data_IF_483351649976
#
_entry.id   IF_483351649976
#
_cell.length_a   1.000
_cell.length_b   1.000
_cell.length_c   1.000
_cell.angle_alpha   90.00
_cell.angle_beta   90.00
_cell.angle_gamma   90.00
#
_symmetry.space_group_name_H-M   'P 1'
#
loop_
_entity.id
_entity.type
_entity.pdbx_description
1 polymer ?
#
# COMPACT_ATOMS: atom_id res chain seq x y z
N UNK A 1 -56.21 10.81 -15.45
CA UNK A 1 -57.26 11.08 -16.06
C UNK A 1 -57.36 11.86 -16.77
N UNK A 2 -58.37 11.82 -17.93
CA UNK A 2 -58.81 12.52 -19.12
C UNK A 2 -59.70 13.82 -18.87
N UNK A 3 -59.82 14.56 -19.26
CA UNK A 3 -61.31 15.64 -19.22
C UNK A 3 -62.23 14.95 -20.28
N UNK A 4 -63.59 14.32 -20.15
CA UNK A 4 -65.16 14.57 -19.71
C UNK A 4 -65.36 14.35 -21.16
N UNK A 5 -64.64 14.08 -22.25
CA UNK A 5 -64.98 14.22 -23.62
C UNK A 5 -66.14 13.11 -24.24
N UNK A 6 -66.56 12.29 -23.28
CA UNK A 6 -67.78 11.30 -23.68
C UNK A 6 -68.78 11.72 -23.19
N UNK A 7 -69.07 13.07 -22.40
CA UNK A 7 -70.00 13.71 -22.15
C UNK A 7 -70.14 14.77 -23.34
N UNK A 8 -71.29 14.73 -24.38
CA UNK A 8 -71.14 15.72 -25.00
C UNK A 8 -71.62 17.34 -24.51
N UNK A 9 -72.14 16.89 -23.26
CA UNK A 9 -72.82 18.62 -22.95
C UNK A 9 -71.39 19.20 -21.66
N UNK A 10 -70.56 18.61 -21.54
CA UNK A 10 -69.42 19.10 -20.93
C UNK A 10 -68.99 20.46 -21.37
N UNK A 11 -69.23 21.15 -22.36
CA UNK A 11 -68.94 22.60 -22.99
C UNK A 11 -67.21 22.25 -23.10
N UNK A 12 -66.26 21.39 -23.49
CA UNK A 12 -65.48 21.25 -23.75
C UNK A 12 -64.82 22.26 -24.96
N UNK A 13 -63.80 23.31 -25.23
CA UNK A 13 -63.02 23.76 -25.69
C UNK A 13 -61.69 23.34 -26.59
N UNK A 14 -61.64 22.72 -27.08
CA UNK A 14 -60.00 21.60 -27.68
C UNK A 14 -59.92 20.33 -26.66
N UNK A 15 -60.59 20.20 -26.14
CA UNK A 15 -60.86 19.28 -25.12
C UNK A 15 -59.90 19.46 -24.08
N UNK A 16 -60.22 20.97 -23.64
CA UNK A 16 -59.63 21.06 -22.19
C UNK A 16 -61.81 22.14 -21.37
N UNK A 17 -61.59 22.25 -20.09
CA UNK A 17 -62.15 22.87 -19.48
C UNK A 17 -61.93 24.20 -19.63
N UNK A 18 -62.98 25.15 -19.98
CA UNK A 18 -63.64 26.31 -20.35
C UNK A 18 -64.35 27.63 -19.61
N UNK A 19 -64.12 28.54 -18.95
CA UNK A 19 -64.79 29.13 -17.88
C UNK A 19 -66.22 29.66 -19.09
N UNK A 20 -67.17 30.55 -17.85
CA UNK A 20 -68.34 30.93 -18.96
C UNK A 20 -67.57 32.11 -19.21
N UNK A 21 -67.81 32.45 -20.47
CA UNK A 21 -68.45 34.10 -21.29
C UNK A 21 -69.40 34.77 -21.51
N UNK A 22 -69.82 35.84 -20.02
CA UNK A 22 -70.98 36.62 -20.17
C UNK A 22 -71.05 37.20 -21.20
N UNK A 23 -69.79 37.80 -22.27
CA UNK A 23 -69.90 38.57 -22.91
C UNK A 23 -70.53 37.84 -24.30
N UNK A 24 -70.36 37.00 -24.56
CA UNK A 24 -70.34 36.21 -26.00
C UNK A 24 -71.78 35.19 -25.55
N UNK A 25 -72.16 34.89 -24.43
CA UNK A 25 -72.86 34.32 -24.44
C UNK A 25 -72.59 32.34 -24.24
N UNK A 26 -71.48 32.26 -24.14
CA UNK A 26 -70.94 31.19 -24.30
C UNK A 26 -71.21 30.59 -22.88
N UNK A 27 -71.66 29.29 -22.33
CA UNK A 27 -71.49 28.67 -20.88
C UNK A 27 -70.43 28.40 -21.19
N UNK A 28 -69.69 28.07 -19.63
CA UNK A 28 -68.88 27.64 -19.11
C UNK A 28 -68.77 25.61 -19.28
N UNK A 29 -67.53 25.29 -18.55
CA UNK A 29 -67.45 23.84 -19.22
C UNK A 29 -68.12 23.18 -17.87
N UNK A 30 -69.02 21.94 -17.83
CA UNK A 30 -69.25 20.86 -17.13
C UNK A 30 -68.50 20.33 -16.21
N UNK A 31 -68.45 20.12 -15.05
CA UNK A 31 -67.44 18.91 -14.29
C UNK A 31 -68.50 18.18 -14.05
N UNK A 32 -68.34 17.00 -14.61
CA UNK A 32 -69.39 15.51 -13.79
C UNK A 32 -68.41 15.34 -12.70
N UNK A 33 -69.96 15.17 -11.83
CA UNK A 33 -69.55 14.09 -10.74
C UNK A 33 -68.66 12.76 -10.77
N UNK A 34 -68.61 12.10 -11.92
CA UNK A 34 -67.56 11.02 -12.49
C UNK A 34 -66.72 11.52 -12.46
N UNK A 35 -65.99 13.06 -13.25
CA UNK A 35 -64.88 13.24 -13.29
C UNK A 35 -64.47 13.11 -12.27
N UNK A 36 -64.98 14.49 -11.13
CA UNK A 36 -64.57 14.85 -10.16
C UNK A 36 -64.01 13.85 -8.91
N UNK A 37 -65.30 12.69 -8.61
CA UNK A 37 -64.82 11.57 -7.83
C UNK A 37 -63.42 10.72 -8.52
N UNK A 38 -63.42 10.28 -9.94
CA UNK A 38 -61.98 9.81 -10.03
C UNK A 38 -61.34 10.66 -9.72
N UNK A 39 -61.03 11.87 -10.11
CA UNK A 39 -60.19 12.67 -9.60
C UNK A 39 -59.56 12.74 -8.17
N UNK A 40 -60.24 13.07 -7.73
CA UNK A 40 -60.48 12.78 -5.90
C UNK A 40 -60.16 10.94 -5.52
N UNK A 41 -60.65 10.31 -6.50
CA UNK A 41 -60.25 8.58 -6.00
C UNK A 41 -58.61 8.69 -6.08
N UNK A 42 -57.73 9.18 -7.11
CA UNK A 42 -56.37 8.47 -7.84
C UNK A 42 -55.58 9.42 -6.57
N UNK A 43 -55.98 10.87 -5.76
CA UNK A 43 -55.52 11.32 -5.10
C UNK A 43 -55.54 10.57 -3.39
N UNK A 44 -56.79 9.87 -3.45
CA UNK A 44 -57.13 9.14 -2.27
C UNK A 44 -56.00 8.01 -2.06
N UNK A 45 -55.93 7.14 -3.63
CA UNK A 45 -55.28 6.08 -3.75
C UNK A 45 -54.21 6.16 -3.19
N UNK A 46 -53.11 7.70 -3.72
CA UNK A 46 -51.43 7.96 -3.40
C UNK A 46 -51.48 8.25 -2.11
N UNK A 47 -52.37 8.73 -1.14
CA UNK A 47 -52.12 8.77 0.04
C UNK A 47 -52.34 7.04 0.73
N UNK A 48 -53.33 6.52 0.34
CA UNK A 48 -53.08 5.37 1.00
C UNK A 48 -52.18 4.14 0.82
N UNK A 49 -51.39 4.32 -0.27
CA UNK A 49 -50.22 3.89 -1.12
C UNK A 49 -49.04 4.62 -0.03
N UNK A 50 -48.97 5.70 -0.04
CA UNK A 50 -47.77 6.02 0.88
C UNK A 50 -48.30 5.60 2.91
N UNK A 51 -49.58 4.62 2.95
CA UNK A 51 -49.83 4.69 4.71
C UNK A 51 -50.31 5.79 5.60
N UNK A 52 -50.97 6.75 4.66
CA UNK A 52 -51.62 7.81 5.49
C UNK A 52 -53.11 7.73 5.22
N UNK A 53 -53.68 8.01 6.41
CA UNK A 53 -55.79 8.35 6.50
C UNK A 53 -56.34 9.58 5.62
N UNK A 54 -56.87 9.46 3.82
CA UNK A 54 -57.26 10.91 3.78
C UNK A 54 -58.12 11.39 4.69
N UNK A 55 -58.33 12.36 4.82
CA UNK A 55 -58.90 13.70 5.79
C UNK A 55 -59.00 15.25 5.21
N UNK A 56 -60.26 15.12 4.60
CA UNK A 56 -60.88 16.36 4.18
C UNK A 56 -60.40 17.66 4.28
N UNK A 57 -60.03 17.95 6.01
CA UNK A 57 -59.53 18.61 6.14
C UNK A 57 -58.19 18.91 6.10
N UNK A 58 -57.59 18.60 5.49
CA UNK A 58 -55.75 18.83 5.09
C UNK A 58 -55.67 18.88 3.62
N UNK A 59 -55.06 19.80 3.23
CA UNK A 59 -54.99 20.14 1.78
C UNK A 59 -53.43 19.65 1.53
N UNK A 60 -52.78 19.04 2.29
CA UNK A 60 -51.33 18.97 2.44
C UNK A 60 -51.28 17.47 1.69
N UNK A 61 -51.95 16.34 2.15
CA UNK A 61 -51.60 15.04 2.16
C UNK A 61 -51.31 14.22 0.75
N UNK A 62 -51.56 15.13 0.00
CA UNK A 62 -50.75 14.49 -1.63
C UNK A 62 -49.45 15.01 -1.23
N UNK A 63 -49.17 16.07 -1.03
CA UNK A 63 -47.65 16.41 -0.88
C UNK A 63 -46.73 15.64 -0.06
N UNK A 64 -47.63 15.15 1.55
CA UNK A 64 -46.89 14.01 2.05
C UNK A 64 -46.64 12.75 1.33
N UNK A 65 -47.58 12.49 1.01
CA UNK A 65 -47.78 10.75 0.35
C UNK A 65 -46.75 10.62 -0.91
N UNK A 66 -46.62 11.66 -1.73
CA UNK A 66 -45.96 11.56 -2.88
C UNK A 66 -44.25 11.66 -2.35
N UNK A 67 -43.83 12.73 -0.91
CA UNK A 67 -42.26 12.94 -0.81
C UNK A 67 -42.22 11.55 0.14
N UNK A 68 -43.44 10.61 1.20
CA UNK A 68 -43.02 9.30 1.63
C UNK A 68 -42.88 8.32 0.59
N UNK A 69 -43.39 8.05 -0.58
CA UNK A 69 -43.09 7.31 -1.49
C UNK A 69 -41.81 7.54 -2.12
N UNK A 70 -41.42 8.59 -2.32
CA UNK A 70 -39.97 8.79 -3.09
C UNK A 70 -39.18 8.35 -1.91
N UNK A 71 -38.90 8.91 -0.68
CA UNK A 71 -38.13 8.24 0.37
C UNK A 71 -37.71 6.84 0.78
N UNK A 72 -39.26 6.44 0.51
CA UNK A 72 -39.31 4.64 0.36
C UNK A 72 -38.50 3.84 -0.49
N UNK A 73 -38.62 4.34 -1.79
CA UNK A 73 -38.14 3.96 -3.08
C UNK A 73 -36.67 4.24 -2.76
N UNK A 74 -36.22 5.23 -3.00
CA UNK A 74 -34.65 5.83 -2.32
C UNK A 74 -34.58 4.82 -1.32
N UNK A 75 -35.09 4.75 -0.02
CA UNK A 75 -34.81 3.45 1.23
C UNK A 75 -34.27 1.58 0.40
N UNK A 76 -35.28 1.63 -0.03
CA UNK A 76 -35.72 -0.10 -0.98
C UNK A 76 -34.84 -0.04 -1.62
N UNK A 77 -33.68 0.80 -2.60
CA UNK A 77 -32.72 0.56 -3.18
C UNK A 77 -31.42 0.58 -3.00
N UNK A 78 -31.08 1.44 -1.32
CA UNK A 78 -29.93 1.41 -1.13
C UNK A 78 -29.35 0.09 -0.87
N UNK A 79 -28.51 -0.65 -0.74
CA UNK A 79 -27.79 -1.51 -0.77
C UNK A 79 -27.37 -1.60 1.46
N UNK A 80 -27.91 -3.20 1.76
CA UNK A 80 -27.33 -3.10 3.11
C UNK A 80 -25.91 -3.69 3.39
N UNK A 81 -25.87 -4.01 4.57
CA UNK A 81 -24.49 -4.15 5.05
C UNK A 81 -23.80 -5.47 4.10
N UNK A 82 -24.16 -6.67 4.37
CA UNK A 82 -24.21 -8.14 3.78
C UNK A 82 -24.07 -7.97 2.50
N UNK A 83 -25.50 -7.25 1.47
CA UNK A 83 -25.11 -6.83 0.26
C UNK A 83 -24.05 -6.21 -0.31
N UNK A 84 -23.35 -5.12 0.44
CA UNK A 84 -22.44 -4.65 0.07
C UNK A 84 -21.19 -5.40 0.20
N UNK A 85 -20.82 -6.26 1.06
CA UNK A 85 -19.97 -6.71 1.30
C UNK A 85 -19.72 -8.14 0.57
N UNK A 86 -21.17 -8.65 0.28
CA UNK A 86 -20.82 -10.41 -0.55
C UNK A 86 -20.49 -9.48 -2.02
N UNK A 87 -20.44 -7.86 -2.05
CA UNK A 87 -20.66 -7.89 -3.58
C UNK A 87 -20.98 -8.44 -4.67
N UNK A 88 -22.14 -8.97 -4.83
CA UNK A 88 -22.60 -9.50 -5.89
C UNK A 88 -24.10 -8.92 -6.97
N UNK A 89 -24.58 -8.15 -5.89
CA UNK A 89 -25.66 -7.58 -6.41
C UNK A 89 -25.53 -6.30 -7.79
N UNK A 90 -26.10 -6.19 -8.60
CA UNK A 90 -25.77 -5.17 -9.82
C UNK A 90 -27.01 -4.52 -10.04
N UNK A 91 -27.55 -4.25 -9.17
CA UNK A 91 -29.03 -3.27 -9.27
C UNK A 91 -29.57 -2.64 -8.14
N UNK A 92 -28.87 -2.78 -6.87
CA UNK A 92 -28.40 -1.80 -5.76
C UNK A 92 -27.39 -0.76 -6.07
N UNK A 93 -28.06 0.41 -5.53
CA UNK A 93 -27.08 1.58 -4.71
C UNK A 93 -26.36 1.70 -3.83
N UNK A 94 -25.13 2.04 -4.28
CA UNK A 94 -23.83 1.90 -2.86
C UNK A 94 -24.23 3.24 -2.06
N UNK A 95 -24.13 3.58 -0.64
CA UNK A 95 -23.76 5.03 -0.34
C UNK A 95 -22.73 4.94 -0.09
N UNK A 96 -21.87 6.00 0.41
CA UNK A 96 -20.17 6.03 1.01
C UNK A 96 -19.89 5.43 1.83
N UNK A 97 -20.63 5.10 2.90
CA UNK A 97 -20.75 4.38 4.27
C UNK A 97 -20.43 2.86 3.61
N UNK A 98 -21.53 2.52 2.80
CA UNK A 98 -21.28 0.95 2.47
C UNK A 98 -19.72 0.65 1.75
N UNK A 99 -19.63 2.06 0.74
CA UNK A 99 -18.32 1.66 -0.24
C UNK A 99 -17.16 1.56 0.91
N UNK A 100 -17.10 2.39 2.13
CA UNK A 100 -16.03 2.45 2.77
C UNK A 100 -16.15 0.79 3.71
N UNK A 101 -16.89 0.23 4.12
CA UNK A 101 -17.48 -0.61 4.66
C UNK A 101 -16.74 -2.04 3.77
N UNK A 102 -17.45 -2.02 2.40
CA UNK A 102 -16.74 -2.90 1.70
C UNK A 102 -15.41 -3.29 1.72
N UNK A 103 -14.81 -2.38 1.16
CA UNK A 103 -13.23 -1.72 1.10
C UNK A 103 -12.31 -2.44 2.34
N UNK A 104 -12.92 -1.48 3.70
CA UNK A 104 -12.62 -2.16 4.72
C UNK A 104 -12.51 -3.75 4.90
N UNK A 105 -13.12 -4.39 4.88
CA UNK A 105 -13.62 -5.69 5.08
C UNK A 105 -12.71 -6.86 3.83
N UNK A 106 -12.33 -6.10 3.01
CA UNK A 106 -11.23 -6.26 1.99
C UNK A 106 -10.41 -5.83 2.03
N UNK A 107 -9.79 -5.42 2.86
CA UNK A 107 -8.34 -4.57 2.91
C UNK A 107 -7.40 -5.61 4.06
N UNK A 108 -7.37 -6.89 3.71
CA UNK A 108 -6.69 -8.13 5.00
C UNK A 108 -5.22 -7.23 5.05
N UNK A 109 -4.70 -8.01 6.19
CA UNK A 109 -3.27 -8.13 5.91
C UNK A 109 -2.72 -9.19 5.06
N UNK A 110 -1.90 -8.56 4.40
CA UNK A 110 -1.41 -10.14 3.50
C UNK A 110 -0.76 -11.20 4.97
N UNK A 111 -1.13 -12.66 4.04
CA UNK A 111 -0.14 -13.59 4.94
C UNK A 111 0.61 -14.55 3.90
N UNK A 112 1.11 -15.59 4.21
CA UNK A 112 1.65 -16.72 3.25
C UNK A 112 0.70 -17.13 2.52
N UNK A 113 -0.67 -17.33 3.21
CA UNK A 113 -1.37 -18.25 2.62
C UNK A 113 -2.09 -16.96 1.80
N UNK A 114 -2.54 -16.10 1.83
CA UNK A 114 -3.63 -15.07 1.96
C UNK A 114 -2.98 -14.00 1.43
N UNK A 115 -3.78 -13.32 0.56
CA UNK A 115 -3.26 -12.02 -0.67
C UNK A 115 -3.74 -11.29 -0.20
N UNK A 116 -3.37 -10.03 0.33
CA UNK A 116 -3.19 -8.87 1.13
C UNK A 116 -2.86 -7.36 0.94
N UNK A 117 -2.36 -6.65 1.99
CA UNK A 117 -1.29 -5.74 1.94
C UNK A 117 -0.52 -5.80 2.91
N UNK A 118 0.44 -5.30 2.76
CA UNK A 118 1.51 -5.39 3.74
C UNK A 118 1.69 -3.84 4.07
N UNK A 119 2.19 -3.35 5.16
CA UNK A 119 3.17 -2.69 5.59
C UNK A 119 4.50 -2.28 4.88
N UNK A 120 5.43 -1.07 4.56
CA UNK A 120 6.62 -1.13 4.53
C UNK A 120 7.43 -0.97 5.61
N UNK A 121 8.12 -1.99 6.14
CA UNK A 121 9.31 -2.23 7.14
C UNK A 121 9.85 -0.84 7.64
N UNK A 122 9.88 -0.37 8.68
CA UNK A 122 11.12 0.52 9.29
C UNK A 122 12.32 0.14 9.25
N UNK A 123 13.67 0.45 9.50
CA UNK A 123 14.45 0.02 9.56
C UNK A 123 14.83 -0.74 10.66
N UNK A 124 14.26 0.15 12.26
CA UNK A 124 14.38 -1.01 13.34
C UNK A 124 13.61 -2.84 12.71
N UNK A 125 13.02 -2.73 12.33
CA UNK A 125 12.49 -4.11 12.47
C UNK A 125 13.18 -4.67 11.29
N UNK A 126 13.77 -3.79 10.29
CA UNK A 126 14.35 -5.26 9.19
C UNK A 126 15.88 -5.54 10.02
N UNK A 127 16.23 -4.68 11.41
CA UNK A 127 17.30 -4.83 11.86
C UNK A 127 17.22 -6.00 13.06
N UNK A 128 15.97 -5.96 13.24
CA UNK A 128 15.43 -7.26 14.34
C UNK A 128 15.26 -8.01 14.01
N UNK A 129 14.77 -8.37 12.66
CA UNK A 129 14.29 -9.63 11.87
C UNK A 129 13.20 -10.58 12.19
N UNK A 130 12.35 -9.99 12.75
CA UNK A 130 11.26 -10.65 13.54
C UNK A 130 10.02 -10.39 12.86
N UNK A 131 9.99 -9.44 11.84
CA UNK A 131 8.11 -9.12 11.24
C UNK A 131 8.69 -10.00 10.12
N UNK A 132 6.80 -10.86 10.25
CA UNK A 132 6.00 -11.26 9.25
C UNK A 132 5.45 -10.22 8.49
N UNK A 133 5.09 -9.43 9.07
CA UNK A 133 3.32 -8.86 7.89
C UNK A 133 4.54 -7.81 7.30
N UNK A 134 5.34 -7.44 6.55
CA UNK A 134 6.07 -6.36 6.64
C UNK A 134 7.36 -6.23 5.45
N UNK A 135 7.11 -5.49 4.67
CA UNK A 135 8.12 -5.55 3.19
C UNK A 135 8.82 -5.06 3.35
N UNK A 136 10.16 -5.19 2.93
CA UNK A 136 11.12 -4.44 2.64
C UNK A 136 11.74 -3.57 1.57
N UNK A 137 12.38 -2.36 1.37
CA UNK A 137 12.35 -1.80 0.05
C UNK A 137 13.86 -1.97 -0.59
N UNK A 138 14.07 -1.86 -1.63
CA UNK A 138 15.78 -2.24 -1.94
C UNK A 138 16.78 -1.25 -1.57
N UNK A 139 16.32 0.04 -0.62
CA UNK A 139 17.03 0.89 -0.14
C UNK A 139 17.54 0.04 1.33
N UNK A 140 16.85 -0.83 1.72
CA UNK A 140 16.25 -1.25 3.01
C UNK A 140 17.38 -2.56 2.91
N UNK A 141 17.10 -3.20 1.60
CA UNK A 141 17.36 -4.25 1.73
C UNK A 141 19.04 -4.36 1.50
N UNK A 142 19.60 -3.00 0.46
CA UNK A 142 20.74 -2.87 0.48
C UNK A 142 21.64 -2.48 1.31
N UNK A 143 21.17 -1.66 2.44
CA UNK A 143 21.32 -1.18 3.87
C UNK A 143 22.42 -1.89 4.24
N UNK A 144 23.67 -2.02 4.69
CA UNK A 144 24.82 -2.77 5.42
C UNK A 144 25.36 -3.56 4.84
N UNK A 145 25.05 -3.32 3.21
CA UNK A 145 25.94 -4.22 2.09
C UNK A 145 26.70 -3.28 1.21
N UNK A 146 27.99 -2.97 2.08
CA UNK A 146 28.95 -2.37 1.88
C UNK A 146 30.27 -3.03 0.93
N UNK A 147 30.46 -2.51 -0.37
CA UNK A 147 31.62 -3.29 -1.53
C UNK A 147 32.60 -2.40 -2.13
N UNK A 148 34.06 -2.61 -1.88
CA UNK A 148 34.37 -1.76 -2.34
C UNK A 148 35.56 -2.73 -3.29
N UNK A 149 35.24 -2.94 -4.82
CA UNK A 149 35.74 -3.69 -5.72
C UNK A 149 37.34 -2.94 -5.85
N UNK A 150 38.63 -3.52 -6.30
CA UNK A 150 39.64 -3.18 -6.40
C UNK A 150 40.66 -4.18 -5.92
N UNK A 151 41.85 -4.00 -6.08
CA UNK A 151 43.46 -4.62 -6.11
C UNK A 151 43.47 -5.19 -4.31
N UNK A 152 42.98 -4.05 -3.18
CA UNK A 152 42.57 -4.23 -2.05
C UNK A 152 41.20 -3.66 -2.11
N UNK A 153 40.81 -4.35 -1.59
CA UNK A 153 39.27 -4.43 -1.50
C UNK A 153 38.14 -5.02 -0.17
N UNK A 154 36.79 -4.58 -0.03
CA UNK A 154 36.41 -5.56 1.05
C UNK A 154 34.73 -5.58 0.09
N UNK A 155 34.30 -6.44 1.13
CA UNK A 155 32.55 -6.57 1.48
C UNK A 155 32.35 -6.97 3.12
N UNK A 156 31.19 -5.86 3.23
CA UNK A 156 30.66 -5.51 5.00
C UNK A 156 29.54 -6.10 4.72
N UNK A 157 28.95 -6.71 5.55
CA UNK A 157 27.76 -7.70 5.61
C UNK A 157 26.69 -6.54 6.66
N UNK A 158 25.56 -6.54 6.52
CA UNK A 158 24.63 -5.93 7.36
C UNK A 158 24.78 -6.26 8.78
N UNK A 159 24.69 -5.50 9.57
CA UNK A 159 24.36 -5.95 11.12
C UNK A 159 23.90 -6.62 11.75
N UNK A 160 22.37 -6.80 10.59
CA UNK A 160 21.57 -8.18 11.03
C UNK A 160 22.26 -9.58 11.19
N UNK A 161 23.20 -9.51 9.98
CA UNK A 161 24.22 -10.74 9.73
C UNK A 161 25.12 -10.57 10.73
N UNK A 162 25.16 -10.34 11.62
CA UNK A 162 26.84 -10.15 12.40
C UNK A 162 27.46 -9.57 12.06
N UNK A 163 27.55 -8.31 10.99
CA UNK A 163 28.43 -7.30 10.85
C UNK A 163 29.90 -8.39 10.13
N UNK A 164 29.87 -9.40 9.47
CA UNK A 164 30.95 -9.58 9.10
C UNK A 164 31.36 -8.30 8.05
N UNK A 165 33.29 -8.64 8.16
CA UNK A 165 33.69 -8.11 6.83
C UNK A 165 34.90 -9.19 6.67
N UNK A 166 34.79 -9.07 5.36
CA UNK A 166 35.74 -9.86 4.43
C UNK A 166 36.37 -8.87 3.47
N UNK A 167 37.98 -8.27 4.09
CA UNK A 167 38.97 -8.06 2.98
C UNK A 167 39.77 -8.75 2.71
N UNK A 168 40.73 -7.95 1.43
CA UNK A 168 41.39 -8.84 0.67
C UNK A 168 42.21 -7.10 0.28
N UNK A 169 43.86 -7.44 -0.31
CA UNK A 169 45.12 -6.43 -0.21
C UNK A 169 45.74 -7.43 -1.00
N UNK A 170 46.33 -6.47 -1.95
CA UNK A 170 47.23 -6.55 -2.97
C UNK A 170 48.45 -5.83 -2.13
N UNK A 171 49.32 -6.86 -1.27
CA UNK A 171 50.07 -6.38 -0.55
C UNK A 171 51.77 -6.65 -1.05
N UNK A 172 52.26 -6.56 0.08
CA UNK A 172 54.11 -6.78 -0.03
C UNK A 172 54.53 -7.79 1.38
N UNK A 173 55.40 -8.39 1.23
CA UNK A 173 56.11 -9.31 2.31
C UNK A 173 57.55 -8.96 2.05
N UNK A 174 58.08 -9.39 3.39
CA UNK A 174 59.72 -9.43 3.49
C UNK A 174 60.43 -9.46 5.25
N UNK A 175 61.35 -9.92 4.75
CA UNK A 175 61.88 -10.53 6.38
C UNK A 175 62.23 -9.16 7.17
N UNK A 176 62.73 -8.41 6.28
CA UNK A 176 63.70 -7.00 7.20
C UNK A 176 62.97 -5.67 7.57
N UNK A 177 61.86 -5.80 7.28
CA UNK A 177 60.64 -5.13 7.14
C UNK A 177 59.92 -4.73 8.79
N UNK A 178 59.99 -3.55 9.47
CA UNK A 178 59.11 -3.61 11.10
C UNK A 178 60.21 -4.50 12.22
N UNK A 179 61.23 -3.86 12.21
CA UNK A 179 62.33 -4.69 12.92
C UNK A 179 62.08 -6.02 13.39
N UNK A 180 62.02 -7.05 11.77
CA UNK A 180 62.35 -8.24 11.43
C UNK A 180 60.64 -9.00 11.79
N UNK A 181 59.63 -7.97 11.81
CA UNK A 181 58.19 -8.35 11.60
C UNK A 181 57.40 -9.13 10.58
N UNK A 182 57.95 -8.37 9.17
CA UNK A 182 57.60 -8.02 8.31
C UNK A 182 56.98 -6.59 7.23
N UNK A 183 56.59 -7.03 6.17
CA UNK A 183 55.67 -5.71 5.72
C UNK A 183 54.41 -5.34 5.89
N UNK A 184 54.27 -4.18 6.34
CA UNK A 184 53.13 -3.73 6.87
C UNK A 184 51.91 -3.52 5.75
N UNK A 185 50.87 -4.62 5.81
CA UNK A 185 49.72 -4.78 5.26
C UNK A 185 48.51 -3.87 5.55
N UNK A 186 48.25 -2.45 5.44
CA UNK A 186 47.07 -1.76 5.62
C UNK A 186 45.79 -2.50 5.33
N UNK A 187 44.52 -2.82 5.82
CA UNK A 187 43.50 -3.12 5.64
C UNK A 187 42.70 -1.91 4.93
N UNK A 188 42.29 -1.78 4.05
CA UNK A 188 41.23 -1.03 3.19
C UNK A 188 39.70 -0.39 4.21
N UNK A 189 39.70 -1.52 5.16
CA UNK A 189 38.55 -0.55 6.07
C UNK A 189 39.35 -1.03 7.68
N UNK A 190 39.22 -0.81 8.46
CA UNK A 190 40.12 -1.58 10.09
C UNK A 190 38.46 -1.65 10.50
N UNK A 191 39.36 -3.12 10.79
CA UNK A 191 38.08 -4.08 11.71
C UNK A 191 37.82 -3.49 12.94
N UNK A 192 36.37 -3.26 13.42
CA UNK A 192 35.26 -2.23 14.41
C UNK A 192 36.02 -2.95 15.71
N UNK A 193 36.02 -4.31 15.58
CA UNK A 193 35.69 -4.97 16.89
C UNK A 193 36.63 -5.77 17.01
N UNK A 194 36.93 -6.47 15.91
CA UNK A 194 37.93 -7.57 15.89
C UNK A 194 38.07 -8.40 14.98
N UNK A 195 39.11 -8.76 14.27
CA UNK A 195 40.10 -9.99 13.54
C UNK A 195 39.88 -11.29 13.64
N UNK A 196 39.23 -12.41 13.32
CA UNK A 196 39.38 -13.41 13.53
C UNK A 196 40.69 -14.33 12.74
N UNK A 197 40.73 -14.28 11.46
CA UNK A 197 41.89 -14.62 10.46
C UNK A 197 42.33 -14.02 9.54
N UNK A 198 43.65 -13.79 9.54
CA UNK A 198 44.17 -13.26 7.99
C UNK A 198 45.08 -14.55 7.80
N UNK A 199 44.64 -14.29 5.87
CA UNK A 199 46.17 -15.32 5.50
C UNK A 199 46.77 -14.47 4.46
N UNK A 200 48.17 -14.67 4.26
CA UNK A 200 48.83 -14.46 3.59
C UNK A 200 49.83 -15.41 2.35
N UNK A 201 49.31 -15.12 1.34
CA UNK A 201 49.57 -16.47 0.35
C UNK A 201 50.88 -15.23 -0.52
N UNK A 202 52.04 -15.92 -1.31
CA UNK A 202 52.79 -15.33 -2.03
C UNK A 202 52.17 -15.24 -3.25
N UNK A 203 52.42 -14.42 -3.94
CA UNK A 203 51.81 -14.09 -5.83
C UNK A 203 53.40 -13.77 -6.55
N UNK A 204 53.95 -14.78 -7.13
CA UNK A 204 55.06 -14.50 -7.90
C UNK A 204 55.65 -15.97 -8.72
N UNK A 205 56.98 -15.82 -8.82
CA UNK A 205 57.22 -17.05 -9.62
C UNK A 205 58.10 -17.94 -8.74
N UNK A 206 58.73 -17.96 -7.75
CA UNK A 206 59.07 -18.31 -6.47
C UNK A 206 58.61 -20.01 -5.95
N UNK A 207 59.32 -20.53 -6.11
CA UNK A 207 59.24 -22.00 -5.78
C UNK A 207 58.77 -22.59 -4.34
N UNK A 208 57.63 -22.68 -3.41
CA UNK A 208 58.38 -22.51 -2.03
C UNK A 208 58.27 -21.81 -1.21
N UNK A 209 58.03 -20.48 -1.36
CA UNK A 209 57.99 -19.09 -0.09
C UNK A 209 57.07 -19.64 0.76
N UNK A 210 57.37 -19.37 2.04
CA UNK A 210 57.40 -19.19 3.05
C UNK A 210 56.67 -17.82 3.93
N UNK A 211 55.06 -17.84 3.73
CA UNK A 211 54.65 -16.62 4.09
C UNK A 211 54.28 -16.91 5.73
N UNK A 212 54.42 -15.85 6.93
CA UNK A 212 53.91 -15.61 8.46
C UNK A 212 53.73 -14.45 8.37
N UNK A 213 52.06 -14.34 9.00
CA UNK A 213 51.53 -13.08 9.26
C UNK A 213 51.78 -13.13 10.71
N UNK A 214 52.33 -11.71 11.32
CA UNK A 214 53.01 -11.20 12.14
C UNK A 214 52.08 -10.53 12.71
N UNK A 215 52.18 -10.48 14.14
CA UNK A 215 51.18 -9.46 15.25
C UNK A 215 52.51 -8.07 15.74
N UNK A 216 52.61 -6.61 15.20
CA UNK A 216 53.99 -5.82 16.03
C UNK A 216 52.99 -5.50 17.08
N UNK A 217 53.68 -5.06 18.19
CA UNK A 217 53.35 -5.07 19.67
C UNK A 217 53.00 -3.60 19.40
N UNK A 218 52.75 -2.14 18.61
CA UNK A 218 52.74 -1.11 18.30
C UNK A 218 51.75 -1.02 17.37
N UNK A 219 51.25 -1.96 16.39
CA UNK A 219 50.76 -1.61 15.52
C UNK A 219 49.01 -2.76 15.85
N UNK A 220 48.15 -2.15 15.84
CA UNK A 220 46.41 -2.82 15.74
C UNK A 220 46.00 -3.77 14.55
N UNK A 221 46.57 -4.95 15.39
CA UNK A 221 45.49 -5.87 14.36
C UNK A 221 44.42 -5.70 13.37
N UNK A 222 43.55 -4.76 13.79
CA UNK A 222 42.52 -4.35 13.69
C UNK A 222 42.02 -3.33 12.11
N UNK A 223 43.72 -2.65 12.35
CA UNK A 223 44.09 -1.55 10.86
C UNK A 223 45.12 -2.25 9.98
N UNK A 224 45.61 -3.41 10.02
CA UNK A 224 46.47 -4.46 9.37
C UNK A 224 47.16 -5.17 9.72
N UNK A 225 48.16 -5.87 8.88
CA UNK A 225 48.48 -7.20 9.45
C UNK A 225 50.34 -6.86 8.59
N UNK A 226 51.19 -7.68 9.57
CA UNK A 226 52.35 -7.56 9.02
C UNK A 226 52.61 -9.49 8.84
N UNK A 227 53.29 -9.06 7.09
CA UNK A 227 53.76 -10.13 6.52
C UNK A 227 54.94 -10.19 6.22
N UNK A 228 55.29 -11.88 6.98
CA UNK A 228 57.00 -11.57 7.31
C UNK A 228 57.22 -13.17 6.05
N UNK A 229 58.51 -12.85 5.48
CA UNK A 229 59.27 -13.88 4.64
C UNK A 229 60.49 -13.68 5.30
N UNK A 230 60.66 -15.37 5.69
CA UNK A 230 61.87 -15.73 5.88
C UNK A 230 62.89 -15.67 4.84
N UNK A 231 62.64 -16.71 3.71
CA UNK A 231 63.52 -17.14 2.59
C UNK A 231 63.84 -15.60 1.85
N UNK A 232 63.18 -14.57 2.25
CA UNK A 232 63.95 -13.49 1.25
C UNK A 232 64.17 -12.23 2.34
N UNK A 233 65.91 -11.98 2.49
CA UNK A 233 66.40 -11.42 3.75
C UNK A 233 66.44 -10.34 3.33
N UNK A 234 66.45 -9.96 2.18
CA UNK A 234 67.29 -8.56 1.37
C UNK A 234 66.47 -7.96 0.40
N UNK A 235 65.04 -8.17 0.52
CA UNK A 235 63.84 -8.15 -0.93
C UNK A 235 62.69 -8.16 -0.20
N UNK A 236 61.73 -7.31 -0.64
CA UNK A 236 60.33 -6.85 -0.81
C UNK A 236 59.70 -8.09 -2.08
N UNK A 237 58.81 -9.10 -1.49
CA UNK A 237 58.18 -9.75 -2.64
C UNK A 237 56.59 -9.34 -2.36
N UNK A 238 55.66 -9.76 -3.25
CA UNK A 238 54.49 -9.47 -3.63
C UNK A 238 53.63 -10.64 -2.69
N UNK A 239 52.53 -10.39 -1.71
CA UNK A 239 51.75 -10.92 -1.23
C UNK A 239 50.38 -10.39 -1.79
N UNK A 240 49.51 -11.40 -1.46
CA UNK A 240 48.14 -11.37 -0.97
C UNK A 240 47.61 -11.98 0.00
N UNK A 241 46.78 -10.73 0.14
CA UNK A 241 46.02 -10.89 2.03
C UNK A 241 44.77 -11.41 2.07
N UNK A 242 44.09 -12.32 2.51
CA UNK A 242 42.80 -11.63 2.68
C UNK A 242 42.41 -11.71 4.27
N UNK A 243 41.33 -11.48 5.21
CA UNK A 243 40.82 -11.23 6.47
C UNK A 243 39.87 -11.31 6.43
N UNK A 244 39.20 -11.62 7.46
CA UNK A 244 37.87 -11.38 8.00
C UNK A 244 38.06 -11.44 9.66
N UNK A 245 36.34 -10.23 9.83
CA UNK A 245 36.45 -9.83 10.94
C UNK A 245 35.04 -8.96 11.12
N UNK A 246 34.78 -8.07 11.86
CA UNK A 246 34.04 -7.45 12.06
C UNK A 246 34.21 -6.28 12.79
#
# INVERSE_FOLDING_TARGET
MDYPKSVPSAGLVNGKFVDENPLTGMPGSLIPADWGNAVTQEILEVIRAAGDTPNESDNAQLKVAVSGLISKKQSENLANQEEAEAGVNTAKTMSPLRVFQAIAKKVVQATESIAGIAKVASQAEVNAGTSDTSVVTPKKLRLGFLVRMGASGYIVFPSWMGGLIIQWITGSASQAANNGYGEYNPWPLAFPNARFLAVATHEGTASGTFLTVCNLTVASSLTGINVRCPDWPSQTIAARVIGIGY
#
